data_IF_499639229775
#
_entry.id   IF_499639229775
#
_cell.length_a   1.000
_cell.length_b   1.000
_cell.length_c   1.000
_cell.angle_alpha   90.00
_cell.angle_beta   90.00
_cell.angle_gamma   90.00
#
_symmetry.space_group_name_H-M   'P 1'
#
loop_
_entity.id
_entity.type
_entity.pdbx_description
1 polymer ?
#
# COMPACT_ATOMS: atom_id res chain seq x y z
N UNK A 1 -1.85 -26.19 -1.67
CA UNK A 1 -0.82 -25.98 -1.22
C UNK A 1 0.62 -24.97 -1.64
N UNK A 2 0.39 -25.02 -2.53
CA UNK A 2 1.20 -24.10 -4.03
C UNK A 2 0.42 -22.45 -3.56
N UNK A 3 -0.88 -22.69 -2.72
CA UNK A 3 -1.11 -20.33 -2.40
C UNK A 3 -0.76 -20.39 -1.09
N UNK A 4 -0.31 -20.93 -0.62
CA UNK A 4 0.73 -20.27 1.04
C UNK A 4 1.90 -20.66 1.14
N UNK A 5 2.76 -21.43 -0.06
CA UNK A 5 4.11 -21.07 -0.39
C UNK A 5 4.21 -19.67 -1.27
N UNK A 6 2.47 -19.43 -2.40
CA UNK A 6 2.98 -18.12 -3.04
C UNK A 6 2.56 -16.94 -2.09
N UNK A 7 1.90 -16.73 -0.91
CA UNK A 7 1.27 -16.04 -0.20
C UNK A 7 2.82 -15.82 1.22
N UNK A 8 3.71 -16.87 1.23
CA UNK A 8 4.98 -16.48 2.38
C UNK A 8 6.00 -15.70 1.21
N UNK A 9 5.95 -16.59 -0.18
CA UNK A 9 7.40 -15.58 -0.28
C UNK A 9 6.87 -14.11 -0.96
N UNK A 10 5.61 -13.75 -1.34
CA UNK A 10 5.11 -12.37 -1.30
C UNK A 10 4.84 -11.53 0.36
N UNK A 11 5.06 -12.51 1.15
CA UNK A 11 5.09 -11.46 2.80
C UNK A 11 6.85 -11.38 2.93
N UNK A 12 7.29 -12.18 2.36
CA UNK A 12 8.95 -12.05 2.49
C UNK A 12 9.45 -10.76 1.85
N UNK A 13 9.02 -11.16 0.30
CA UNK A 13 9.97 -9.81 -0.57
C UNK A 13 9.10 -8.21 -0.11
N UNK A 14 8.10 -8.42 0.79
CA UNK A 14 7.40 -7.28 1.25
C UNK A 14 8.01 -6.99 2.48
N UNK A 15 8.24 -7.44 3.38
CA UNK A 15 9.63 -6.94 4.57
C UNK A 15 10.18 -6.21 3.89
N UNK A 16 11.46 -7.09 2.87
CA UNK A 16 12.86 -6.33 2.30
C UNK A 16 12.43 -4.75 1.75
N UNK A 17 11.30 -5.05 0.60
CA UNK A 17 11.17 -3.56 -0.05
C UNK A 17 10.53 -2.74 1.12
N UNK A 18 9.96 -3.29 2.18
CA UNK A 18 9.69 -2.07 3.54
C UNK A 18 11.15 -1.70 3.84
N UNK A 19 11.67 -2.26 4.06
CA UNK A 19 13.57 -2.01 4.65
C UNK A 19 14.21 -0.86 3.79
N UNK A 20 14.15 -1.35 2.61
CA UNK A 20 14.84 -0.71 1.73
C UNK A 20 13.99 0.50 1.75
N UNK A 21 12.29 1.11 1.16
CA UNK A 21 11.63 1.99 1.42
C UNK A 21 12.11 2.96 2.19
N UNK A 22 11.99 2.35 3.25
CA UNK A 22 11.96 3.09 4.79
C UNK A 22 13.41 3.68 4.69
N UNK A 23 14.62 3.04 4.39
CA UNK A 23 15.39 3.29 4.60
C UNK A 23 16.00 4.77 3.07
N UNK A 24 15.74 4.57 2.59
CA UNK A 24 15.49 5.54 0.95
C UNK A 24 14.41 6.61 1.35
N UNK A 25 13.65 6.63 2.24
CA UNK A 25 12.75 7.77 2.52
C UNK A 25 13.28 8.32 3.90
N UNK A 26 14.42 7.88 4.25
CA UNK A 26 14.82 8.54 5.94
C UNK A 26 13.86 8.33 6.99
N UNK A 27 12.75 7.39 6.47
CA UNK A 27 12.13 7.11 7.67
C UNK A 27 12.63 6.19 9.50
N UNK A 28 12.35 6.55 10.09
CA UNK A 28 12.62 6.15 11.21
C UNK A 28 10.85 4.92 11.41
N UNK A 29 12.06 3.46 11.86
CA UNK A 29 11.05 2.52 12.18
C UNK A 29 9.66 2.79 13.20
N UNK A 30 10.05 4.00 14.26
CA UNK A 30 8.85 4.43 15.19
C UNK A 30 7.71 4.93 14.21
N UNK A 31 8.17 5.87 13.13
CA UNK A 31 6.90 6.56 12.21
C UNK A 31 6.38 5.50 11.86
N UNK A 32 6.51 4.50 11.09
CA UNK A 32 6.25 3.75 10.67
C UNK A 32 4.81 2.50 11.37
N UNK A 33 5.45 2.68 12.54
CA UNK A 33 4.98 1.92 13.64
C UNK A 33 3.42 2.66 13.69
N UNK A 34 3.75 4.06 14.15
CA UNK A 34 2.66 5.21 14.61
C UNK A 34 1.77 4.86 13.26
N UNK A 35 1.95 5.35 11.98
CA UNK A 35 1.32 5.48 10.82
C UNK A 35 0.22 4.38 11.14
N UNK A 36 1.08 2.76 10.43
CA UNK A 36 0.06 1.44 11.06
C UNK A 36 -0.78 1.70 12.32
N UNK A 37 -0.78 2.29 13.36
CA UNK A 37 -1.33 1.86 14.58
C UNK A 37 -2.46 3.11 14.04
N UNK A 38 -2.18 4.29 13.76
CA UNK A 38 -3.27 4.91 13.32
C UNK A 38 -4.17 4.65 12.46
N UNK A 39 -3.83 4.10 10.96
CA UNK A 39 -4.26 3.01 10.13
C UNK A 39 -5.24 2.20 11.18
N UNK A 40 -4.76 1.27 11.82
CA UNK A 40 -5.40 0.39 12.36
C UNK A 40 -6.95 1.16 13.90
N UNK A 41 -6.16 2.24 13.49
CA UNK A 41 -7.55 3.08 15.04
C UNK A 41 -8.73 3.61 13.96
N UNK A 42 -8.59 3.37 12.06
CA UNK A 42 -9.26 4.11 11.21
C UNK A 42 -8.88 5.94 11.07
N UNK A 43 -7.51 5.78 11.61
CA UNK A 43 -7.15 7.06 11.63
C UNK A 43 -6.12 7.42 10.11
N UNK A 44 -6.18 8.00 9.53
CA UNK A 44 -5.84 8.34 8.16
C UNK A 44 -4.99 9.91 7.80
N UNK A 45 -4.00 9.62 8.76
CA UNK A 45 -2.94 10.59 8.62
C UNK A 45 -2.72 11.04 7.27
N UNK A 46 -2.33 12.31 6.67
CA UNK A 46 -1.31 12.69 5.58
C UNK A 46 -0.83 11.92 5.36
N UNK A 47 -0.02 11.30 4.77
CA UNK A 47 1.56 10.83 4.22
C UNK A 47 2.12 11.38 3.51
N UNK A 48 1.96 12.73 3.54
CA UNK A 48 2.89 14.20 3.29
C UNK A 48 3.97 13.72 3.68
N UNK A 49 4.56 13.62 5.21
CA UNK A 49 5.83 13.46 5.77
C UNK A 49 6.82 11.67 5.02
N UNK A 50 6.03 11.32 4.25
CA UNK A 50 6.23 9.60 3.72
C UNK A 50 5.86 9.30 2.15
N UNK A 51 5.70 10.42 1.46
CA UNK A 51 4.60 10.48 0.09
C UNK A 51 5.95 9.40 -0.93
N UNK A 52 7.27 9.44 -0.43
CA UNK A 52 8.33 8.62 -0.96
C UNK A 52 8.68 6.74 -0.54
N UNK A 53 7.97 6.54 0.63
CA UNK A 53 7.58 4.85 1.06
C UNK A 53 6.12 4.49 0.07
N UNK A 54 5.01 5.26 -0.53
CA UNK A 54 4.25 4.46 -0.58
C UNK A 54 4.64 4.08 -1.72
N UNK A 55 4.83 5.70 -2.48
CA UNK A 55 5.60 5.95 -4.48
C UNK A 55 6.79 4.25 -4.28
N UNK A 56 7.65 4.19 -3.44
CA UNK A 56 8.52 3.21 -3.46
C UNK A 56 8.23 1.64 -3.52
N UNK A 57 7.36 1.31 -2.50
CA UNK A 57 6.99 0.35 -2.60
C UNK A 57 5.66 0.17 -3.40
N UNK A 58 4.98 0.69 -4.23
CA UNK A 58 4.11 0.86 -5.49
C UNK A 58 4.80 0.48 -6.34
N UNK A 59 5.49 0.60 -6.33
CA UNK A 59 6.93 0.93 -7.51
C UNK A 59 7.80 -1.11 -7.87
N UNK A 60 8.25 -0.60 -6.32
CA UNK A 60 9.14 -2.45 -6.27
C UNK A 60 7.87 -3.40 -6.32
N UNK A 61 7.06 -3.67 -5.74
CA UNK A 61 5.66 -4.61 -5.75
C UNK A 61 5.11 -4.35 -7.09
N UNK A 62 5.26 -3.38 -7.91
CA UNK A 62 4.51 -3.17 -9.17
C UNK A 62 2.84 -3.26 -9.34
N UNK A 63 2.72 -2.51 -7.99
CA UNK A 63 1.54 -1.86 -8.18
C UNK A 63 1.35 -0.46 -8.92
N UNK A 64 1.96 0.10 -9.40
CA UNK A 64 2.28 1.59 -9.37
C UNK A 64 3.53 1.46 -10.95
N UNK A 65 3.07 1.90 -11.95
CA UNK A 65 4.21 2.04 -12.91
C UNK A 65 5.10 3.73 -12.81
N UNK A 66 6.11 3.75 -13.54
CA UNK A 66 7.18 5.10 -13.02
C UNK A 66 6.27 6.06 -13.94
N UNK A 67 5.42 6.26 -14.37
CA UNK A 67 4.77 7.43 -14.65
C UNK A 67 3.32 7.60 -13.67
N UNK A 68 3.54 7.05 -12.21
CA UNK A 68 1.95 6.89 -11.09
C UNK A 68 1.35 6.51 -11.65
N UNK A 69 0.87 5.37 -12.95
CA UNK A 69 -0.30 4.81 -12.90
C UNK A 69 -0.36 3.97 -12.26
N UNK A 70 -1.60 3.46 -11.70
CA UNK A 70 -1.95 1.94 -10.88
C UNK A 70 -1.82 0.73 -11.85
N UNK A 71 -1.76 0.04 -11.56
CA UNK A 71 -1.82 -1.81 -11.94
C UNK A 71 -2.77 -2.15 -11.27
N UNK A 72 -3.90 -1.96 -11.75
CA UNK A 72 -4.84 -3.31 -10.63
C UNK A 72 -4.97 -3.99 -10.57
N UNK A 73 -4.49 -5.20 -11.06
CA UNK A 73 -4.34 -6.33 -11.69
C UNK A 73 -3.39 -6.94 -10.58
N UNK A 74 -2.25 -6.62 -10.22
CA UNK A 74 -1.31 -7.22 -9.11
C UNK A 74 -1.78 -6.55 -7.82
N UNK A 75 -2.04 -5.66 -7.83
CA UNK A 75 -2.88 -5.18 -6.23
C UNK A 75 -3.94 -6.12 -5.80
N UNK A 76 -5.19 -6.19 -6.97
CA UNK A 76 -5.76 -7.28 -7.01
C UNK A 76 -5.50 -8.44 -5.82
N UNK A 77 -4.65 -9.10 -6.92
CA UNK A 77 -4.12 -10.28 -6.63
C UNK A 77 -3.50 -10.16 -5.21
N UNK A 78 -2.90 -8.90 -4.90
CA UNK A 78 -2.74 -9.01 -3.59
C UNK A 78 -3.52 -9.19 -2.43
N UNK A 79 -4.58 -8.27 -2.48
CA UNK A 79 -5.64 -7.99 -1.62
C UNK A 79 -6.31 -8.98 -1.57
N UNK A 80 -6.80 -9.94 -2.65
CA UNK A 80 -7.44 -11.03 -2.58
C UNK A 80 -6.46 -12.23 -1.85
N UNK A 81 -5.01 -12.19 -1.61
CA UNK A 81 -4.15 -13.14 -1.32
C UNK A 81 -4.09 -12.70 0.61
N UNK A 82 -3.88 -11.71 0.87
CA UNK A 82 -3.91 -11.19 2.27
C UNK A 82 -5.36 -10.70 3.28
N UNK A 83 -5.90 -9.86 2.07
CA UNK A 83 -6.80 -9.21 2.52
C UNK A 83 -8.52 -10.20 1.92
N UNK A 84 -8.30 -10.61 1.52
CA UNK A 84 -9.20 -11.40 0.49
C UNK A 84 -10.51 -10.14 -0.05
N UNK A 85 -10.10 -9.05 -0.07
CA UNK A 85 -10.81 -7.49 -0.77
C UNK A 85 -10.56 -7.13 -2.21
N UNK A 86 -10.39 -7.82 -2.81
CA UNK A 86 -10.15 -7.28 -4.45
C UNK A 86 -11.15 -6.23 -4.76
N UNK A 87 -11.97 -6.30 -4.44
CA UNK A 87 -13.10 -5.46 -4.73
C UNK A 87 -13.07 -3.86 -4.41
N UNK A 88 -11.72 -3.36 -3.25
CA UNK A 88 -11.19 -2.41 -3.14
C UNK A 88 -10.25 -1.65 -3.88
N UNK A 89 -9.64 -2.22 -4.90
CA UNK A 89 -8.95 -1.59 -5.72
C UNK A 89 -9.73 -0.90 -7.01
N UNK A 90 -10.67 -1.17 -7.55
CA UNK A 90 -11.78 -0.41 -8.39
C UNK A 90 -12.27 0.59 -7.58
N UNK A 91 -12.77 0.75 -6.90
CA UNK A 91 -12.89 2.41 -5.93
C UNK A 91 -11.69 3.01 -5.94
N UNK A 92 -10.45 2.73 -6.11
CA UNK A 92 -9.36 3.57 -5.90
C UNK A 92 -8.11 3.61 -7.07
N UNK A 93 -8.57 3.07 -8.08
CA UNK A 93 -7.62 3.16 -9.24
C UNK A 93 -7.53 4.21 -10.02
N UNK A 94 -8.81 5.28 -9.72
CA UNK A 94 -9.18 6.63 -10.55
C UNK A 94 -8.34 7.32 -9.50
N UNK A 95 -7.94 7.27 -8.31
CA UNK A 95 -7.41 8.16 -7.70
C UNK A 95 -6.20 8.54 -8.40
N UNK A 96 -5.91 10.04 -7.49
CA UNK A 96 -4.84 10.68 -8.33
C UNK A 96 -4.31 12.44 -7.46
N UNK A 97 -3.18 12.31 -7.31
CA UNK A 97 -2.89 13.28 -6.33
C UNK A 97 -2.04 15.01 -7.57
N UNK A 98 -1.81 15.64 -6.87
CA UNK A 98 -0.94 16.81 -7.94
C UNK A 98 0.30 16.10 -8.03
N UNK A 99 1.10 15.12 -7.64
CA UNK A 99 2.33 14.38 -8.29
C UNK A 99 2.16 12.95 -8.10
N UNK A 100 3.28 12.19 -8.63
CA UNK A 100 3.34 10.69 -8.90
C UNK A 100 3.20 10.20 -7.56
N UNK A 101 3.91 10.95 -6.10
CA UNK A 101 4.32 10.63 -5.04
C UNK A 101 3.04 10.97 -4.32
N UNK A 102 2.16 12.16 -4.48
CA UNK A 102 0.64 12.11 -4.25
C UNK A 102 -0.49 11.25 -4.13
N UNK A 103 -0.25 10.76 -5.53
CA UNK A 103 -1.06 9.67 -6.54
C UNK A 103 -0.69 8.48 -5.65
N UNK A 104 0.49 8.12 -5.41
CA UNK A 104 0.60 6.94 -4.50
C UNK A 104 0.25 6.68 -2.97
N UNK A 105 0.60 8.29 -2.49
CA UNK A 105 -0.24 8.15 -0.93
C UNK A 105 -2.03 8.07 -1.31
N UNK A 106 -2.04 8.76 -2.25
CA UNK A 106 -4.01 8.91 -2.21
C UNK A 106 -4.42 7.84 -2.68
N UNK A 107 -3.94 6.58 -3.27
CA UNK A 107 -4.22 5.39 -3.65
C UNK A 107 -3.71 4.38 -2.27
N UNK A 108 -2.82 4.20 -1.67
CA UNK A 108 -2.44 3.60 -0.58
C UNK A 108 -3.66 3.62 0.53
N UNK A 109 -3.91 5.16 0.71
CA UNK A 109 -4.98 5.62 1.39
C UNK A 109 -6.33 5.05 1.44
N UNK A 110 -6.41 5.18 0.14
CA UNK A 110 -7.96 5.22 -0.03
C UNK A 110 -8.06 3.12 0.06
N UNK A 111 -7.10 2.34 -0.67
CA UNK A 111 -7.48 0.99 -0.25
C UNK A 111 -7.84 0.51 1.38
N UNK A 112 -6.55 1.30 1.79
CA UNK A 112 -6.67 1.34 3.37
C UNK A 112 -8.21 1.79 4.00
N UNK A 113 -8.66 2.14 3.52
CA UNK A 113 -10.12 3.40 3.90
C UNK A 113 -11.34 2.54 3.66
N UNK A 114 -11.29 1.98 2.58
CA UNK A 114 -12.09 0.98 2.10
C UNK A 114 -12.47 -0.08 2.74
N UNK A 115 -10.91 -0.86 3.04
CA UNK A 115 -11.09 -1.90 3.25
C UNK A 115 -11.01 -2.15 5.43
N UNK A 116 -10.92 -0.89 5.35
CA UNK A 116 -11.53 -0.22 7.40
C UNK A 116 -12.44 -0.57 7.06
N UNK A 117 -13.21 0.36 6.29
CA UNK A 117 -15.20 0.43 6.45
C UNK A 117 -15.61 -0.59 6.18
N UNK A 118 -15.21 -1.59 5.27
CA UNK A 118 -15.48 -3.21 4.83
C UNK A 118 -15.58 -3.88 6.36
N UNK A 119 -14.54 -3.49 7.51
CA UNK A 119 -14.56 -4.48 8.53
C UNK A 119 -15.16 -3.42 9.97
N UNK A 120 -16.05 -2.26 9.44
CA UNK A 120 -16.64 -1.80 10.43
C UNK A 120 -18.20 -1.94 10.34
N UNK A 121 -18.44 -2.51 8.86
CA UNK A 121 -19.72 -3.17 8.57
C UNK A 121 -19.92 -4.51 8.74
#
# INVERSE_FOLDING_TARGET
MWIIFYIFVVITELIEYQKECAAEAGIKGETIKKVIKDLAAGQFPSLDQLKRFPLCMMTKVGFMDENGNLNPDPLKKYLDAIRKEPQTVMGCKDRKGEDILSTACEICLCVYQEGFKKRMN
#
